data_IF_387526552229
#
_entry.id   IF_387526552229
#
_cell.length_a   1.000
_cell.length_b   1.000
_cell.length_c   1.000
_cell.angle_alpha   90.00
_cell.angle_beta   90.00
_cell.angle_gamma   90.00
#
_symmetry.space_group_name_H-M   'P 1'
#
loop_
_entity.id
_entity.type
_entity.pdbx_description
1 polymer ?
#
# COMPACT_ATOMS: atom_id res chain seq x y z
N UNK A 1 7.30 17.44 18.08
CA UNK A 1 6.79 16.03 17.90
C UNK A 1 7.64 15.38 19.05
N UNK A 2 6.85 14.42 19.63
CA UNK A 2 7.36 13.78 20.58
C UNK A 2 7.55 12.17 19.82
N UNK A 3 8.83 11.90 19.73
CA UNK A 3 9.16 10.86 18.64
C UNK A 3 8.89 9.60 19.50
N UNK A 4 8.57 9.41 20.94
CA UNK A 4 7.46 8.50 21.81
C UNK A 4 6.46 8.32 21.37
N UNK A 5 5.57 9.41 20.51
CA UNK A 5 4.29 9.31 20.24
C UNK A 5 3.76 7.92 19.09
N UNK A 6 4.80 7.90 17.85
CA UNK A 6 4.75 7.03 16.87
C UNK A 6 5.38 5.83 17.07
N UNK A 7 5.90 5.23 18.30
CA UNK A 7 6.59 4.18 18.72
C UNK A 7 5.05 3.06 19.06
N UNK A 8 5.24 1.86 18.46
CA UNK A 8 4.28 0.82 18.69
C UNK A 8 5.07 -0.31 19.85
N UNK A 9 4.85 -0.66 20.67
CA UNK A 9 5.24 -1.87 21.76
C UNK A 9 5.17 -3.43 20.88
N UNK A 10 6.09 -3.85 20.50
CA UNK A 10 5.95 -4.82 19.61
C UNK A 10 4.95 -6.62 20.72
N UNK A 11 4.80 -6.01 21.72
CA UNK A 11 3.97 -6.84 22.71
C UNK A 11 2.45 -5.95 22.89
N UNK A 12 1.77 -5.14 22.31
CA UNK A 12 0.91 -4.52 22.07
C UNK A 12 -0.06 -4.81 20.67
N UNK A 13 0.79 -6.01 19.72
CA UNK A 13 0.35 -6.49 18.36
C UNK A 13 0.15 -7.89 18.78
N UNK A 14 -0.51 -8.52 18.05
CA UNK A 14 -0.93 -9.99 17.81
C UNK A 14 0.15 -10.79 17.69
N UNK A 15 0.53 -11.60 17.93
CA UNK A 15 1.95 -12.95 17.18
C UNK A 15 1.98 -13.00 15.63
N UNK A 16 1.14 -12.54 14.91
CA UNK A 16 1.23 -12.76 13.34
C UNK A 16 2.35 -14.26 13.70
N UNK A 17 2.09 -15.47 13.47
CA UNK A 17 2.76 -16.44 13.54
C UNK A 17 3.19 -16.55 11.85
N UNK A 18 2.38 -16.50 11.25
CA UNK A 18 3.26 -16.62 9.70
C UNK A 18 3.52 -15.54 8.97
N UNK A 19 3.88 -14.40 9.75
CA UNK A 19 4.64 -12.80 9.15
C UNK A 19 6.40 -13.49 10.19
N UNK A 20 6.96 -13.23 9.04
CA UNK A 20 8.30 -13.15 9.51
C UNK A 20 8.87 -11.79 10.19
N UNK A 21 9.79 -11.77 11.62
CA UNK A 21 10.08 -10.32 11.96
C UNK A 21 11.52 -10.73 11.60
N UNK A 22 11.73 -8.84 11.62
CA UNK A 22 13.20 -8.84 11.13
C UNK A 22 13.88 -7.58 11.59
N UNK A 23 15.20 -7.60 12.11
CA UNK A 23 15.58 -6.17 12.68
C UNK A 23 15.73 -5.27 11.89
N UNK A 24 15.47 -4.05 12.52
CA UNK A 24 15.88 -2.75 11.51
C UNK A 24 17.25 -2.75 11.56
N UNK A 25 18.04 -3.49 12.17
CA UNK A 25 19.25 -4.00 11.81
C UNK A 25 19.90 -4.49 10.89
N UNK A 26 19.44 -5.09 10.40
CA UNK A 26 19.46 -6.21 9.40
C UNK A 26 19.04 -5.46 7.99
N UNK A 27 18.21 -4.14 7.69
CA UNK A 27 18.12 -3.42 7.09
C UNK A 27 18.76 -2.69 6.56
N UNK A 28 19.03 -2.27 5.11
CA UNK A 28 19.65 -0.77 5.08
C UNK A 28 18.42 -0.15 3.98
N UNK A 29 18.07 1.45 4.71
CA UNK A 29 17.34 2.20 4.02
C UNK A 29 18.54 2.61 2.86
N UNK A 30 17.47 2.38 1.59
CA UNK A 30 17.96 3.22 0.46
C UNK A 30 18.02 4.57 0.50
N UNK A 31 18.44 5.56 1.17
CA UNK A 31 18.27 6.91 0.80
C UNK A 31 18.12 7.65 -0.74
N UNK A 32 17.29 8.04 -1.00
CA UNK A 32 17.28 8.61 -2.67
C UNK A 32 17.25 9.75 -2.02
N UNK A 33 19.03 10.97 -3.21
CA UNK A 33 19.50 12.08 -2.89
C UNK A 33 18.50 13.31 -2.92
N UNK A 34 16.90 12.68 -3.52
CA UNK A 34 16.40 13.63 -4.46
C UNK A 34 14.98 14.01 -3.11
N UNK A 35 14.72 13.52 -2.05
CA UNK A 35 14.20 13.75 -0.95
C UNK A 35 14.73 13.03 0.43
N UNK A 36 15.13 13.89 0.87
CA UNK A 36 15.84 14.53 2.08
C UNK A 36 14.51 15.32 2.71
N UNK A 37 13.53 14.59 2.86
CA UNK A 37 12.76 15.24 3.79
C UNK A 37 12.32 14.70 4.99
N UNK A 38 13.10 14.21 6.32
CA UNK A 38 13.34 13.94 7.42
C UNK A 38 12.12 13.64 8.15
N UNK A 39 11.15 13.89 7.85
CA UNK A 39 9.97 14.27 8.48
C UNK A 39 9.02 13.19 7.42
N UNK A 40 8.85 13.00 6.46
CA UNK A 40 8.20 12.27 5.03
C UNK A 40 7.83 10.70 5.97
N UNK A 41 6.72 11.14 5.59
CA UNK A 41 5.59 9.20 5.71
C UNK A 41 5.98 8.84 4.35
N UNK A 42 6.63 9.29 3.54
CA UNK A 42 7.02 8.58 2.31
C UNK A 42 7.89 6.90 2.11
N UNK A 43 6.99 5.91 2.06
CA UNK A 43 8.04 4.81 1.93
C UNK A 43 9.09 4.56 1.18
N UNK A 44 10.71 3.86 2.20
CA UNK A 44 11.46 4.15 1.42
C UNK A 44 11.46 2.54 0.92
N UNK A 45 12.63 2.64 -0.10
CA UNK A 45 13.34 1.88 -0.58
C UNK A 45 14.18 0.73 0.33
N UNK A 46 14.12 -0.40 0.64
CA UNK A 46 15.09 -0.86 1.92
C UNK A 46 15.60 -2.21 1.53
N UNK A 47 16.89 -2.47 1.85
CA UNK A 47 17.82 -3.93 1.13
C UNK A 47 18.11 -4.42 2.03
N UNK A 48 17.32 -5.96 2.17
CA UNK A 48 17.74 -6.63 3.19
C UNK A 48 18.89 -7.66 3.22
N UNK A 49 18.54 -8.33 4.60
CA UNK A 49 20.31 -9.19 4.59
C UNK A 49 20.61 -9.76 3.10
N UNK A 50 19.91 -10.25 2.46
CA UNK A 50 20.47 -11.17 1.50
C UNK A 50 20.68 -10.01 0.04
N UNK A 51 20.43 -9.28 0.01
CA UNK A 51 20.46 -7.79 -1.18
C UNK A 51 19.09 -7.84 -1.83
N UNK A 52 18.24 -8.27 -1.77
CA UNK A 52 17.13 -8.25 -2.00
C UNK A 52 15.97 -6.48 -1.95
N UNK A 53 15.68 -6.04 -3.00
CA UNK A 53 15.40 -4.77 -3.08
C UNK A 53 13.69 -4.51 -2.40
N UNK A 54 13.41 -4.32 -1.18
CA UNK A 54 12.05 -4.35 -0.44
C UNK A 54 11.58 -2.67 -0.47
N UNK A 55 10.31 -2.42 -0.39
CA UNK A 55 9.18 -1.02 0.60
C UNK A 55 9.27 -1.47 1.77
N UNK A 56 9.28 -0.31 2.45
CA UNK A 56 9.66 -0.25 3.87
C UNK A 56 8.71 0.89 4.08
N UNK A 57 7.31 0.36 4.68
CA UNK A 57 6.12 1.07 5.14
C UNK A 57 6.48 1.57 6.36
N UNK A 58 6.90 2.95 6.88
CA UNK A 58 7.11 2.77 8.54
C UNK A 58 5.61 2.63 9.59
N UNK A 59 5.81 2.44 10.48
CA UNK A 59 4.63 2.00 11.48
C UNK A 59 4.15 3.13 12.23
N UNK A 60 3.36 3.90 11.81
CA UNK A 60 2.86 5.49 11.99
C UNK A 60 1.47 5.42 13.58
N UNK A 61 0.37 4.56 12.43
CA UNK A 61 -0.73 4.42 13.24
C UNK A 61 -1.00 2.58 13.68
N UNK A 62 -1.40 2.40 14.75
CA UNK A 62 -1.37 0.99 15.14
C UNK A 62 -2.89 0.43 14.35
N UNK A 63 -3.71 1.32 14.21
CA UNK A 63 -5.15 0.44 14.14
C UNK A 63 -4.50 0.10 12.14
N UNK A 64 -3.98 0.91 11.31
CA UNK A 64 -3.43 1.02 10.31
C UNK A 64 -3.09 -0.76 9.90
N UNK A 65 -1.63 -0.30 10.68
CA UNK A 65 -0.52 -1.63 10.71
C UNK A 65 -1.26 -2.93 10.95
N UNK A 66 -2.08 -2.65 12.08
CA UNK A 66 -3.03 -4.07 12.25
C UNK A 66 -4.16 -4.23 11.03
N UNK A 67 -4.47 -3.52 10.89
CA UNK A 67 -5.45 -3.59 9.31
C UNK A 67 -4.93 -4.18 7.86
N UNK A 68 -3.29 -3.94 8.21
CA UNK A 68 -3.06 -4.28 6.47
C UNK A 68 -1.71 -5.32 6.96
N UNK A 69 -1.63 -6.04 8.36
CA UNK A 69 -1.17 -7.55 8.51
C UNK A 69 -2.34 -8.10 8.28
N UNK A 70 -3.51 -7.94 8.77
CA UNK A 70 -4.80 -8.60 8.76
C UNK A 70 -5.21 -8.75 7.02
N UNK A 71 -5.02 -7.80 6.53
CA UNK A 71 -5.41 -7.98 4.88
C UNK A 71 -4.76 -8.69 4.35
N UNK A 72 -3.42 -8.70 4.67
CA UNK A 72 -2.65 -9.77 3.79
C UNK A 72 -2.27 -11.21 4.21
N UNK A 73 -2.62 -11.51 5.29
CA UNK A 73 -2.78 -12.92 6.30
C UNK A 73 -4.58 -13.30 4.93
N UNK A 74 -5.74 -12.61 5.23
CA UNK A 74 -6.07 -12.93 4.28
C UNK A 74 -6.51 -13.35 2.91
N UNK A 75 -5.32 -12.44 2.23
CA UNK A 75 -4.93 -12.46 1.08
C UNK A 75 -4.54 -13.64 0.98
N UNK A 76 -3.41 -13.82 1.36
CA UNK A 76 -2.83 -15.45 1.44
C UNK A 76 -3.37 -16.87 1.85
N UNK A 77 -4.55 -16.36 2.76
CA UNK A 77 -5.32 -17.71 3.03
C UNK A 77 -6.32 -17.93 1.88
N UNK A 78 -6.90 -17.33 1.37
CA UNK A 78 -8.00 -16.86 0.19
C UNK A 78 -6.88 -17.91 -0.88
N UNK A 79 -5.31 -17.61 -0.93
CA UNK A 79 -4.51 -18.44 -2.36
C UNK A 79 -4.80 -17.23 -2.82
N UNK A 80 -4.63 -15.47 -3.16
CA UNK A 80 -5.08 -15.02 -3.89
C UNK A 80 -3.35 -13.88 -4.44
N UNK A 81 -2.28 -14.10 -3.58
CA UNK A 81 -1.44 -13.63 -3.41
C UNK A 81 -0.66 -13.87 -4.88
N UNK A 82 -0.63 -14.63 -5.52
CA UNK A 82 0.35 -14.64 -6.73
C UNK A 82 -1.09 -14.64 -8.40
N UNK A 83 -2.30 -14.06 -7.68
CA UNK A 83 -3.20 -13.71 -8.90
C UNK A 83 -3.73 -12.76 -8.96
N UNK A 84 -3.35 -12.08 -7.78
CA UNK A 84 -3.72 -10.64 -7.36
C UNK A 84 -2.20 -9.55 -7.68
N UNK A 85 -2.52 -8.14 -8.20
CA UNK A 85 -1.75 -7.63 -8.63
C UNK A 85 -1.82 -6.22 -6.90
N UNK A 86 -1.42 -6.67 -5.92
CA UNK A 86 -1.14 -6.21 -4.72
C UNK A 86 0.19 -6.39 -4.45
N UNK A 87 0.54 -5.89 -3.70
CA UNK A 87 2.12 -5.45 -3.07
C UNK A 87 2.24 -6.45 -1.82
N UNK A 88 3.16 -7.57 -1.57
CA UNK A 88 2.82 -8.30 -1.06
C UNK A 88 3.54 -7.72 0.60
N UNK A 89 3.38 -8.98 1.74
CA UNK A 89 3.68 -8.26 2.92
C UNK A 89 5.02 -9.14 2.84
N UNK A 90 5.91 -8.88 3.58
CA UNK A 90 6.97 -9.65 3.62
C UNK A 90 7.11 -10.18 4.98
N UNK A 91 7.78 -9.04 5.45
CA UNK A 91 7.77 -9.16 7.32
C UNK A 91 7.79 -7.96 7.75
N UNK A 92 7.70 -7.83 9.66
CA UNK A 92 6.98 -6.70 10.66
C UNK A 92 8.55 -6.61 10.74
N UNK A 93 8.91 -5.42 10.71
CA UNK A 93 10.61 -4.77 11.01
C UNK A 93 10.32 -4.42 12.77
N UNK A 94 11.30 -5.02 13.10
CA UNK A 94 11.38 -4.36 14.98
C UNK A 94 12.79 -3.61 15.41
N UNK A 95 12.50 -3.30 16.37
CA UNK A 95 13.98 -2.96 16.75
C UNK A 95 15.11 -3.62 17.06
N UNK A 96 16.35 -3.65 17.24
CA UNK A 96 17.01 -4.37 17.19
C UNK A 96 17.31 -4.94 18.82
N UNK A 97 16.65 -4.70 19.61
CA UNK A 97 15.87 -4.87 20.74
C UNK A 97 14.89 -5.86 20.63
N UNK A 98 14.32 -6.31 19.49
CA UNK A 98 12.64 -6.72 19.56
C UNK A 98 11.63 -6.04 20.15
N UNK A 99 11.60 -5.10 20.92
CA UNK A 99 10.35 -4.51 21.37
C UNK A 99 9.68 -3.56 21.10
N UNK A 100 10.17 -3.03 19.98
CA UNK A 100 9.32 -1.70 19.29
C UNK A 100 8.68 -2.55 17.63
N UNK A 101 7.47 -2.19 17.33
CA UNK A 101 7.56 -2.32 15.78
C UNK A 101 7.66 -1.05 15.02
N UNK A 102 8.85 -1.04 14.09
CA UNK A 102 8.83 -0.05 13.35
C UNK A 102 8.14 0.65 12.17
N UNK A 103 7.80 -0.56 11.29
CA UNK A 103 7.01 -0.51 10.32
C UNK A 103 7.57 -2.17 9.65
N UNK A 104 6.88 -2.32 8.49
CA UNK A 104 6.62 -3.50 7.40
C UNK A 104 7.19 -3.42 6.18
N UNK A 105 7.79 -4.18 6.05
CA UNK A 105 8.13 -4.57 4.64
C UNK A 105 7.31 -5.46 3.58
N UNK A 106 7.60 -5.09 1.96
CA UNK A 106 6.74 -5.65 1.02
C UNK A 106 7.81 -5.78 -0.05
N UNK A 107 6.92 -6.66 -1.10
CA UNK A 107 7.63 -6.48 -2.32
C UNK A 107 7.77 -5.22 -2.97
N UNK A 108 8.91 -4.90 -3.17
CA UNK A 108 9.01 -3.54 -4.62
C UNK A 108 8.06 -3.78 -5.56
N UNK A 109 7.32 -2.87 -5.88
CA UNK A 109 6.60 -3.24 -7.30
C UNK A 109 7.52 -2.24 -8.08
N UNK A 110 8.27 -2.73 -9.26
CA UNK A 110 9.26 -1.87 -10.08
C UNK A 110 8.20 -1.04 -11.10
N UNK A 111 8.40 0.45 -11.20
CA UNK A 111 7.56 1.33 -11.46
C UNK A 111 8.47 2.50 -11.90
N UNK A 112 8.14 3.32 -12.74
CA UNK A 112 8.96 4.79 -13.24
C UNK A 112 8.75 5.72 -12.48
N UNK A 113 6.98 5.69 -12.36
CA UNK A 113 6.40 6.51 -11.47
C UNK A 113 5.88 6.46 -9.83
N UNK A 114 5.50 7.09 -8.85
CA UNK A 114 5.53 7.41 -8.11
C UNK A 114 3.46 6.34 -7.76
N UNK A 115 3.04 6.69 -8.36
CA UNK A 115 1.28 6.25 -8.10
C UNK A 115 0.75 6.80 -9.58
N UNK A 116 -0.30 6.58 -9.57
CA UNK A 116 -1.18 6.82 -10.82
C UNK A 116 -1.70 8.48 -11.03
N UNK A 117 -0.97 9.14 -9.67
CA UNK A 117 -1.17 10.45 -9.70
C UNK A 117 -0.28 11.19 -10.88
N UNK A 118 1.23 10.72 -11.30
CA UNK A 118 2.04 11.05 -11.99
C UNK A 118 1.26 10.89 -13.87
N UNK A 119 0.03 10.38 -13.73
CA UNK A 119 -0.48 9.59 -14.98
C UNK A 119 -1.48 10.63 -15.49
N UNK A 120 -2.34 11.58 -14.37
CA UNK A 120 -3.57 12.21 -14.69
C UNK A 120 -3.45 13.03 -16.25
N UNK A 121 -4.23 12.86 -17.17
CA UNK A 121 -4.10 13.76 -18.13
C UNK A 121 -3.09 13.20 -19.35
N UNK A 122 -2.56 12.17 -18.74
CA UNK A 122 -1.16 11.95 -19.61
C UNK A 122 -1.77 11.11 -20.93
N UNK A 123 -0.98 10.61 -22.10
CA UNK A 123 -1.16 10.09 -23.57
C UNK A 123 -1.28 8.41 -22.84
N UNK A 124 -0.22 8.28 -21.84
CA UNK A 124 -0.44 7.15 -21.51
C UNK A 124 -1.54 6.22 -20.82
N UNK A 125 -2.37 7.38 -20.07
CA UNK A 125 -3.89 7.59 -19.51
C UNK A 125 -4.74 6.79 -19.91
N UNK A 126 -4.62 7.77 -21.41
CA UNK A 126 -5.51 7.55 -22.32
C UNK A 126 -5.28 6.26 -23.24
N UNK A 127 -4.01 5.57 -23.25
CA UNK A 127 -3.73 4.71 -23.95
C UNK A 127 -3.88 3.28 -23.35
N UNK A 128 -3.65 3.29 -21.80
CA UNK A 128 -3.60 2.01 -20.66
C UNK A 128 -5.14 2.24 -20.06
N UNK A 129 -6.02 3.14 -20.28
CA UNK A 129 -7.43 3.97 -19.36
C UNK A 129 -7.84 2.10 -19.45
N UNK A 130 -8.47 1.62 -20.59
CA UNK A 130 -9.44 0.50 -20.13
C UNK A 130 -8.79 -0.95 -19.70
N UNK A 131 -7.09 -0.86 -20.05
CA UNK A 131 -6.58 -1.96 -19.19
C UNK A 131 -6.40 -1.79 -17.60
N UNK A 132 -5.99 -0.36 -17.19
CA UNK A 132 -6.18 -0.36 -15.66
C UNK A 132 -7.74 0.11 -15.03
N UNK A 133 -8.34 0.51 -15.40
CA UNK A 133 -9.83 0.03 -15.32
C UNK A 133 -10.40 -1.42 -14.87
N UNK A 134 -10.21 -2.11 -15.61
CA UNK A 134 -9.83 -3.32 -15.75
C UNK A 134 -9.24 -4.02 -15.00
N UNK A 135 -8.00 -4.37 -14.59
CA UNK A 135 -7.11 -4.84 -13.97
C UNK A 135 -7.83 -3.81 -11.95
N UNK A 136 -7.88 -2.80 -11.66
CA UNK A 136 -8.54 -2.58 -10.77
C UNK A 136 -9.34 -2.89 -10.08
N UNK A 137 -10.86 -3.23 -11.41
CA UNK A 137 -12.23 -3.74 -11.01
C UNK A 137 -12.01 -4.85 -10.68
N UNK A 138 -11.08 -5.86 -11.21
CA UNK A 138 -10.80 -7.41 -11.33
C UNK A 138 -10.68 -7.59 -9.92
N UNK A 139 -9.65 -7.03 -9.38
CA UNK A 139 -8.55 -6.81 -8.35
C UNK A 139 -9.87 -6.30 -6.82
N UNK A 140 -10.54 -5.98 -7.11
CA UNK A 140 -11.35 -5.12 -6.14
C UNK A 140 -12.79 -6.44 -5.75
N UNK A 141 -13.17 -7.25 -7.36
CA UNK A 141 -14.21 -8.12 -7.48
C UNK A 141 -13.54 -9.24 -6.97
N UNK A 142 -12.22 -9.77 -7.08
CA UNK A 142 -11.65 -11.01 -6.14
C UNK A 142 -11.49 -10.44 -4.47
N UNK A 143 -11.41 -9.28 -4.37
CA UNK A 143 -11.29 -8.73 -2.85
C UNK A 143 -12.61 -9.22 -2.11
N UNK A 144 -13.66 -8.62 -3.14
CA UNK A 144 -14.67 -8.50 -2.36
C UNK A 144 -15.40 -10.03 -2.33
N UNK A 145 -14.94 -10.63 -3.34
CA UNK A 145 -15.41 -12.22 -3.16
C UNK A 145 -14.99 -12.95 -2.30
N UNK A 146 -14.16 -12.79 -1.05
CA UNK A 146 -13.24 -13.27 -0.26
C UNK A 146 -13.58 -12.16 0.89
N UNK A 147 -14.45 -11.44 0.95
CA UNK A 147 -15.00 -10.64 2.17
C UNK A 147 -14.09 -9.80 2.49
N UNK A 148 -12.84 -9.59 1.44
CA UNK A 148 -11.60 -8.03 1.99
C UNK A 148 -12.54 -6.97 1.11
N UNK A 149 -12.13 -5.74 1.77
CA UNK A 149 -11.81 -4.58 1.39
C UNK A 149 -11.46 -3.69 1.55
N UNK A 150 -10.96 -3.19 0.51
CA UNK A 150 -9.33 -2.26 0.54
C UNK A 150 -9.40 -1.36 0.87
N UNK A 151 -10.55 -0.65 1.29
CA UNK A 151 -10.61 0.63 2.28
C UNK A 151 -10.01 1.93 2.24
N UNK A 152 -9.31 2.10 1.03
CA UNK A 152 -8.46 3.49 1.35
C UNK A 152 -8.67 3.64 -0.25
N UNK A 153 -9.51 3.91 -0.94
CA UNK A 153 -9.35 4.34 -2.87
C UNK A 153 -9.14 5.19 -3.14
N UNK A 154 -7.80 5.66 -3.58
CA UNK A 154 -7.72 6.68 -4.32
C UNK A 154 -6.43 6.65 -5.22
N UNK A 155 -6.14 7.23 -6.21
CA UNK A 155 -5.03 7.27 -7.61
C UNK A 155 -3.53 6.84 -6.65
N UNK A 156 -3.29 7.63 -5.63
CA UNK A 156 -2.19 7.34 -4.45
C UNK A 156 -1.90 5.79 -4.37
N UNK A 157 -3.04 4.60 -4.07
CA UNK A 157 -2.88 3.69 -3.44
C UNK A 157 -2.79 2.75 -4.66
N UNK A 158 -2.63 2.93 -6.36
CA UNK A 158 -2.77 2.43 -7.45
C UNK A 158 -1.17 2.75 -7.66
N UNK A 159 -0.30 1.59 -8.47
CA UNK A 159 0.94 1.66 -8.66
C UNK A 159 0.89 1.16 -9.86
N UNK A 160 1.64 1.45 -11.21
CA UNK A 160 1.96 1.39 -12.60
C UNK A 160 3.33 0.69 -12.22
N UNK A 161 2.72 -0.75 -12.96
CA UNK A 161 4.75 -1.13 -13.14
C UNK A 161 5.36 -0.90 -14.13
N UNK A 162 6.33 -1.22 -14.23
CA UNK A 162 6.88 -0.89 -15.86
C UNK A 162 6.45 -1.51 -17.28
N UNK A 163 5.57 -2.58 -17.06
CA UNK A 163 4.97 -2.92 -17.98
C UNK A 163 3.39 -2.76 -18.18
N UNK A 164 3.35 -1.52 -17.45
CA UNK A 164 1.81 -0.60 -17.54
C UNK A 164 0.79 -1.24 -17.02
N UNK A 165 0.81 -2.72 -16.00
CA UNK A 165 -0.36 -3.23 -14.71
C UNK A 165 -0.38 -2.06 -13.88
N UNK A 166 -1.48 -1.97 -13.68
CA UNK A 166 -2.53 -1.41 -12.47
C UNK A 166 -2.12 -2.22 -10.86
N UNK A 167 -1.16 -1.74 -10.11
CA UNK A 167 -1.83 -2.97 -8.87
C UNK A 167 -2.07 -2.12 -7.61
N UNK A 168 -2.95 -2.85 -6.72
CA UNK A 168 -3.45 -2.05 -5.76
C UNK A 168 -2.33 -2.44 -4.99
N UNK A 169 -2.20 -1.06 -3.90
CA UNK A 169 -1.34 -1.23 -2.37
C UNK A 169 -1.85 -0.76 -1.27
N UNK A 170 -1.48 -0.56 -0.28
CA UNK A 170 -2.25 0.22 0.78
C UNK A 170 -3.24 -0.22 1.16
N UNK A 171 -3.34 -1.54 2.62
CA UNK A 171 -4.61 -1.90 3.43
C UNK A 171 -4.98 -1.43 4.59
N UNK A 172 -4.16 -0.19 5.15
CA UNK A 172 -4.02 0.38 6.26
C UNK A 172 -5.44 1.46 6.74
N UNK A 173 -6.30 1.42 5.56
CA UNK A 173 -8.00 1.59 5.63
C UNK A 173 -7.51 3.04 5.78
N UNK A 174 -8.31 4.00 5.47
CA UNK A 174 -8.51 5.57 5.59
C UNK A 174 -9.58 5.93 4.63
N UNK A 175 -9.58 7.57 4.16
CA UNK A 175 -11.04 8.20 2.81
C UNK A 175 -10.22 9.12 2.98
N UNK A 176 -9.69 9.54 1.75
CA UNK A 176 -9.37 10.77 1.21
C UNK A 176 -10.83 11.32 0.48
N UNK A 177 -11.75 12.19 0.93
CA UNK A 177 -13.12 12.80 0.77
C UNK A 177 -13.46 12.94 -0.75
N UNK A 178 -12.32 13.27 -1.28
CA UNK A 178 -12.42 13.43 -2.87
C UNK A 178 -12.74 12.39 -3.71
N UNK A 179 -12.63 10.82 -3.23
CA UNK A 179 -12.66 10.18 -4.19
C UNK A 179 -13.75 8.94 -3.30
N UNK A 180 -14.13 9.03 -1.93
CA UNK A 180 -14.88 7.95 -1.58
C UNK A 180 -15.06 9.12 -0.03
N UNK A 181 -16.69 9.24 0.38
CA UNK A 181 -16.97 9.70 1.51
C UNK A 181 -16.68 9.08 2.90
N UNK A 182 -16.23 9.84 3.47
CA UNK A 182 -16.37 9.07 5.24
C UNK A 182 -17.38 8.07 5.70
N UNK A 183 -18.93 8.69 4.71
CA UNK A 183 -19.51 7.27 5.62
C UNK A 183 -19.69 6.15 4.31
N UNK A 184 -18.90 6.30 3.80
CA UNK A 184 -18.45 5.03 2.79
C UNK A 184 -16.96 4.45 2.97
N UNK A 185 -16.22 4.58 3.75
CA UNK A 185 -14.79 4.81 4.17
C UNK A 185 -15.00 2.91 4.43
N UNK A 186 -13.69 2.48 4.08
CA UNK A 186 -13.73 0.87 4.50
C UNK A 186 -14.79 -0.06 4.48
N UNK A 187 -15.88 0.20 2.95
CA UNK A 187 -16.91 -0.70 2.88
C UNK A 187 -16.36 -0.69 1.18
N UNK A 188 -17.42 -1.91 0.72
CA UNK A 188 -17.32 -2.63 -0.26
C UNK A 188 -18.15 -1.29 -1.70
N UNK A 189 -18.60 -0.89 -1.15
CA UNK A 189 -19.85 0.38 -1.57
C UNK A 189 -18.41 1.39 -1.82
N UNK A 190 -17.65 2.12 -0.77
CA UNK A 190 -16.92 2.83 -0.82
C UNK A 190 -15.73 2.57 -2.11
N UNK A 191 -15.57 1.05 -2.40
CA UNK A 191 -13.96 0.41 -3.06
C UNK A 191 -14.71 0.77 -4.58
N UNK A 192 -15.84 0.65 -4.60
CA UNK A 192 -16.44 0.21 -6.21
C UNK A 192 -16.89 1.95 -6.59
N UNK A 193 -17.14 3.05 -5.68
CA UNK A 193 -17.32 4.32 -5.84
C UNK A 193 -16.12 5.20 -5.91
N UNK A 194 -14.95 4.63 -5.22
CA UNK A 194 -13.98 5.32 -5.63
C UNK A 194 -12.93 4.50 -6.82
N UNK A 195 -13.32 3.36 -6.96
CA UNK A 195 -12.72 2.90 -8.52
C UNK A 195 -13.25 3.56 -9.71
N UNK A 196 -14.78 3.18 -9.48
CA UNK A 196 -15.56 4.73 -10.48
C UNK A 196 -15.09 6.08 -10.63
N UNK A 197 -14.77 6.78 -9.50
CA UNK A 197 -14.65 8.16 -9.24
C UNK A 197 -12.83 8.40 -10.14
N UNK A 198 -12.21 7.45 -10.14
CA UNK A 198 -10.92 7.09 -10.63
C UNK A 198 -10.82 7.40 -11.96
N UNK A 199 -11.37 6.20 -12.62
CA UNK A 199 -11.14 5.88 -13.82
C UNK A 199 -12.46 6.26 -14.67
N UNK A 200 -14.07 7.13 -14.32
CA UNK A 200 -14.92 7.47 -14.98
C UNK A 200 -14.68 8.99 -15.18
N UNK A 201 -13.80 9.84 -13.92
CA UNK A 201 -14.19 11.05 -14.20
C UNK A 201 -12.60 11.43 -13.65
N UNK A 202 -11.87 11.44 -12.68
CA UNK A 202 -10.59 12.10 -11.91
C UNK A 202 -9.48 12.02 -13.01
N UNK A 203 -9.07 10.77 -13.41
CA UNK A 203 -7.97 10.69 -14.37
C UNK A 203 -7.82 11.41 -15.85
N UNK A 204 -8.94 12.01 -16.12
CA UNK A 204 -8.84 13.09 -17.42
C UNK A 204 -9.95 14.55 -16.88
N UNK A 205 -9.96 14.64 -15.63
CA UNK A 205 -10.58 15.82 -15.07
C UNK A 205 -9.35 17.13 -15.54
N UNK A 206 -9.77 18.02 -16.12
CA UNK A 206 -9.05 19.19 -16.05
C UNK A 206 -8.27 20.15 -15.09
N UNK A 207 -7.37 19.99 -14.53
CA UNK A 207 -6.81 21.31 -13.65
C UNK A 207 -7.33 22.98 -13.95
N UNK A 208 -8.68 22.98 -13.74
CA UNK A 208 -9.35 24.28 -14.28
C UNK A 208 -9.10 25.50 -13.06
#
# INVERSE_FOLDING_TARGET
>A
MNAFHLMIPSGDLPPFPEVPREKASDLRIVLDAQWDDYMSEIPQKAIIGDGNLMFFKPALDKNQLLREVDMHLRIHEAGLQDTLKVSNLHSIVVSTDGKMTIGLLFDLIPSPEDSLYSYKNSALASEHHAIWKQQITDTVTQLHAHDLVWGDVHPGNIVIDTSFNAWVVDFGGGSIVEFVPRKKRETKEGDWQGAGKIFDEWIFESDD
#
